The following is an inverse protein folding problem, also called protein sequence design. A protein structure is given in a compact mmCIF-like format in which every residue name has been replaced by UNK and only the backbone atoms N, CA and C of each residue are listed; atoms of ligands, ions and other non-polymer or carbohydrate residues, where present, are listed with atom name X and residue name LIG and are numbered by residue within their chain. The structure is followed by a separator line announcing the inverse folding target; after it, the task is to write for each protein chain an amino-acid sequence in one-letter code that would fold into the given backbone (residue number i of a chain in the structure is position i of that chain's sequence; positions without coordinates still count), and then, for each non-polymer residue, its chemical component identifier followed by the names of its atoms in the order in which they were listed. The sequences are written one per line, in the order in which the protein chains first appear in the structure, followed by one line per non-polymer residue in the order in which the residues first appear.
data_IF_929799016174
#
_entry.id   IF_929799016174
#
_cell.length_a   1.000
_cell.length_b   1.000
_cell.length_c   1.000
_cell.angle_alpha   90.00
_cell.angle_beta   90.00
_cell.angle_gamma   90.00
#
_symmetry.space_group_name_H-M   'P 1'
#
loop_
_entity.id
_entity.type
_entity.pdbx_description
1 polymer ?
#
# COMPACT_ATOMS: atom_id res chain seq x y z
N UNK A 1 22.43 17.91 -26.33
CA UNK A 1 21.46 17.64 -25.04
C UNK A 1 21.94 18.44 -23.74
N UNK A 2 21.72 19.22 -23.30
CA UNK A 2 21.82 19.91 -21.65
C UNK A 2 21.26 18.27 -20.96
N UNK A 3 22.11 18.37 -19.94
CA UNK A 3 22.26 17.11 -19.14
C UNK A 3 21.34 18.12 -17.94
N UNK A 4 20.03 17.44 -18.17
CA UNK A 4 19.18 18.34 -16.96
C UNK A 4 19.89 17.80 -15.42
N UNK A 5 20.30 19.32 -14.59
CA UNK A 5 21.03 19.11 -13.42
C UNK A 5 19.63 18.36 -12.36
N UNK A 6 19.56 17.37 -12.18
CA UNK A 6 18.27 17.25 -11.45
C UNK A 6 19.16 16.53 -10.12
N UNK A 7 19.30 16.97 -8.78
CA UNK A 7 19.56 16.92 -7.73
C UNK A 7 18.66 16.49 -6.29
N UNK A 8 18.98 15.47 -5.62
CA UNK A 8 18.05 15.43 -4.47
C UNK A 8 18.58 15.27 -3.60
N UNK A 9 18.28 16.14 -2.41
CA UNK A 9 18.59 16.50 -1.13
C UNK A 9 17.52 16.83 0.07
N UNK A 10 17.85 16.68 0.93
CA UNK A 10 16.76 17.14 2.39
C UNK A 10 15.74 18.14 2.17
N UNK A 11 14.47 18.48 2.42
CA UNK A 11 13.94 19.30 2.55
C UNK A 11 14.55 20.56 3.78
N UNK A 12 14.33 22.03 2.94
CA UNK A 12 14.87 22.68 4.09
C UNK A 12 13.24 23.58 4.35
N UNK A 13 13.24 24.56 5.24
CA UNK A 13 11.72 25.18 5.71
C UNK A 13 11.39 26.05 4.23
N UNK A 14 12.65 26.62 3.47
CA UNK A 14 12.05 27.01 2.92
C UNK A 14 11.33 26.40 1.66
N UNK A 15 11.11 25.17 1.19
CA UNK A 15 10.51 24.26 0.48
C UNK A 15 9.80 24.13 0.73
N UNK A 16 8.80 24.33 1.69
CA UNK A 16 7.73 23.92 2.32
C UNK A 16 6.51 24.09 1.80
N UNK A 17 6.38 25.46 1.25
CA UNK A 17 5.09 26.17 0.25
C UNK A 17 5.06 25.83 -0.54
N UNK A 18 6.13 24.73 -1.52
CA UNK A 18 6.45 24.25 -2.82
C UNK A 18 6.19 22.99 -2.97
N UNK A 19 6.49 22.18 -1.81
CA UNK A 19 6.44 21.23 -1.41
C UNK A 19 4.42 20.90 -1.62
N UNK A 20 4.22 21.43 -0.85
CA UNK A 20 3.07 21.86 -0.31
C UNK A 20 1.83 22.10 -1.52
N UNK A 21 2.38 22.69 -2.78
CA UNK A 21 1.44 23.37 -3.82
C UNK A 21 1.74 21.70 -4.83
N UNK A 22 2.56 21.55 -4.77
CA UNK A 22 2.82 20.15 -6.07
C UNK A 22 2.17 19.14 -5.24
N UNK A 23 1.94 19.40 -4.10
CA UNK A 23 1.26 18.17 -3.31
C UNK A 23 -0.11 18.25 -3.34
N UNK A 24 -0.68 19.20 -3.30
CA UNK A 24 -1.84 19.20 -3.71
C UNK A 24 -2.53 19.62 -4.85
N UNK A 25 -1.58 19.63 -6.18
CA UNK A 25 -1.98 19.20 -7.49
C UNK A 25 -1.58 17.91 -7.91
N UNK A 26 -0.96 17.04 -7.23
CA UNK A 26 -0.38 15.74 -7.36
C UNK A 26 -1.73 14.68 -7.00
N UNK A 27 -2.41 15.05 -5.87
CA UNK A 27 -3.28 14.28 -5.09
C UNK A 27 -4.59 14.39 -5.21
N UNK A 28 -5.82 13.86 -4.76
CA UNK A 28 -6.81 14.14 -4.75
C UNK A 28 -7.43 15.17 -3.49
N UNK A 29 -8.19 16.17 -3.80
CA UNK A 29 -8.81 16.71 -2.60
C UNK A 29 -8.81 15.80 -0.94
N UNK A 30 -9.21 14.79 -1.11
CA UNK A 30 -9.95 14.47 0.23
C UNK A 30 -8.35 13.70 0.41
N UNK A 31 -7.30 12.96 -0.01
CA UNK A 31 -5.78 12.77 0.53
C UNK A 31 -5.31 13.81 1.22
N UNK A 32 -5.34 15.24 1.02
CA UNK A 32 -4.66 16.31 1.48
C UNK A 32 -5.10 15.92 3.06
N UNK A 33 -6.20 15.46 3.81
CA UNK A 33 -6.43 15.21 5.37
C UNK A 33 -5.79 14.53 5.64
N UNK A 34 -5.19 13.71 5.05
CA UNK A 34 -3.58 12.94 5.24
C UNK A 34 -2.14 13.43 5.33
N UNK A 35 -2.10 14.43 4.64
CA UNK A 35 -0.84 14.68 4.22
C UNK A 35 0.07 15.04 5.64
N UNK A 36 1.02 14.44 5.67
CA UNK A 36 2.12 14.22 6.76
C UNK A 36 3.27 15.40 6.60
N UNK A 37 3.34 15.95 7.83
CA UNK A 37 5.06 16.54 7.21
C UNK A 37 5.90 15.86 8.19
N UNK A 38 7.36 15.58 7.75
CA UNK A 38 8.40 14.45 8.30
C UNK A 38 9.75 15.46 8.30
N UNK A 39 10.77 15.70 9.30
CA UNK A 39 11.79 16.06 9.18
C UNK A 39 12.82 15.58 8.10
N UNK A 40 12.17 14.50 8.03
CA UNK A 40 12.78 13.06 6.51
C UNK A 40 12.19 13.14 5.35
N UNK A 41 12.18 14.44 4.69
CA UNK A 41 11.80 14.61 3.83
C UNK A 41 12.27 15.18 2.83
N UNK A 42 12.79 14.36 1.50
CA UNK A 42 13.35 14.51 0.31
C UNK A 42 12.92 15.37 -0.97
N UNK A 43 13.66 16.01 -1.36
CA UNK A 43 13.20 17.30 -2.70
C UNK A 43 13.85 16.79 -3.72
N UNK A 44 13.29 16.62 -5.16
CA UNK A 44 13.79 16.67 -6.43
C UNK A 44 13.81 18.56 -6.94
N UNK A 45 15.02 18.39 -6.95
CA UNK A 45 15.46 20.21 -7.30
C UNK A 45 15.82 19.87 -8.93
N UNK A 46 15.15 20.60 -9.74
CA UNK A 46 15.99 20.44 -10.96
C UNK A 46 15.80 22.07 -11.71
N UNK A 47 17.38 22.57 -11.85
CA UNK A 47 17.38 23.80 -12.21
C UNK A 47 16.85 24.82 -11.17
N UNK A 48 17.48 24.84 -10.01
CA UNK A 48 17.30 25.64 -8.87
C UNK A 48 15.57 25.54 -8.20
N UNK A 49 15.29 24.69 -9.76
CA UNK A 49 13.20 24.93 -9.00
C UNK A 49 13.04 23.44 -8.13
N UNK A 50 12.12 22.98 -7.17
CA UNK A 50 11.92 21.97 -6.57
C UNK A 50 10.52 21.73 -7.04
N UNK A 51 10.73 20.04 -7.75
CA UNK A 51 9.63 19.87 -8.88
C UNK A 51 9.15 18.46 -8.32
N UNK A 52 9.27 17.51 -6.87
CA UNK A 52 8.92 16.90 -6.55
C UNK A 52 9.66 16.70 -5.51
N UNK A 53 8.92 15.70 -4.29
CA UNK A 53 9.32 14.75 -3.30
C UNK A 53 8.66 13.92 -2.82
N UNK A 54 9.50 13.64 -1.73
CA UNK A 54 9.18 12.09 -1.09
C UNK A 54 9.41 12.59 0.87
N UNK A 55 7.96 12.09 1.07
CA UNK A 55 7.95 12.40 2.59
C UNK A 55 8.07 10.71 3.38
N UNK A 56 9.20 10.81 4.33
CA UNK A 56 9.96 9.42 4.86
C UNK A 56 9.59 9.59 6.63
N UNK A 57 8.92 8.23 6.76
CA UNK A 57 8.38 8.02 8.25
C UNK A 57 9.46 7.00 8.67
N UNK A 58 10.19 7.29 10.21
CA UNK A 58 10.78 6.32 10.59
C UNK A 58 10.40 6.11 12.25
N UNK A 59 10.44 4.70 11.95
CA UNK A 59 9.89 3.73 13.29
C UNK A 59 10.69 2.96 13.39
N UNK A 60 10.17 2.08 14.97
CA UNK A 60 10.86 0.77 15.31
C UNK A 60 10.17 -0.14 15.23
N UNK A 61 10.18 -1.42 15.00
CA UNK A 61 9.24 -2.56 14.70
C UNK A 61 10.24 -3.98 15.43
N UNK A 62 9.40 -4.47 15.81
CA UNK A 62 10.47 -6.11 16.64
C UNK A 62 11.95 -5.30 16.65
N UNK A 63 12.69 -4.49 17.42
CA UNK A 63 13.52 -4.15 17.90
C UNK A 63 14.64 -3.62 16.46
N UNK A 64 14.01 -3.73 15.28
CA UNK A 64 14.72 -3.39 13.95
C UNK A 64 13.92 -1.93 13.73
N UNK A 65 14.52 -0.93 13.22
CA UNK A 65 14.67 0.18 12.78
C UNK A 65 14.50 0.62 11.03
N UNK A 66 12.86 0.71 10.93
CA UNK A 66 12.26 0.64 9.61
C UNK A 66 11.83 1.93 9.48
N UNK A 67 11.91 2.70 8.17
CA UNK A 67 11.34 3.20 7.17
C UNK A 67 10.13 2.77 6.41
N UNK A 68 9.72 4.12 6.05
CA UNK A 68 8.88 3.71 5.30
C UNK A 68 8.57 4.88 4.30
N UNK A 69 8.22 5.31 3.38
CA UNK A 69 8.00 6.09 1.97
C UNK A 69 6.53 6.23 1.89
N UNK A 70 6.06 7.15 2.83
CA UNK A 70 4.72 7.21 3.32
C UNK A 70 4.29 8.39 1.88
N UNK A 71 4.88 9.27 1.35
CA UNK A 71 4.16 10.07 0.20
C UNK A 71 5.44 10.10 -0.94
N UNK A 72 4.78 9.80 -2.09
CA UNK A 72 5.85 9.97 -3.49
C UNK A 72 4.89 11.07 -4.12
N UNK A 73 5.58 11.89 -4.76
CA UNK A 73 4.89 13.03 -5.85
C UNK A 73 6.06 13.59 -6.52
N UNK A 74 5.84 14.30 -7.50
CA UNK A 74 6.28 14.84 -8.77
C UNK A 74 5.29 15.69 -9.38
N UNK A 75 5.78 16.92 -9.96
CA UNK A 75 4.46 17.74 -10.57
C UNK A 75 4.55 17.03 -12.03
N UNK A 76 2.83 17.66 -12.29
CA UNK A 76 2.90 16.65 -13.37
C UNK A 76 3.19 17.41 -14.84
N UNK A 77 3.97 18.17 -14.74
CA UNK A 77 4.83 18.59 -16.06
C UNK A 77 6.22 17.62 -16.13
N UNK A 78 6.97 17.07 -14.91
CA UNK A 78 8.01 16.77 -14.95
C UNK A 78 7.66 15.03 -14.65
N UNK A 79 6.50 14.64 -14.62
CA UNK A 79 5.80 13.22 -14.57
C UNK A 79 6.62 12.34 -15.86
N UNK A 80 7.24 11.03 -15.76
CA UNK A 80 7.72 10.40 -16.75
C UNK A 80 9.35 10.54 -16.82
N UNK A 81 9.92 11.37 -16.40
CA UNK A 81 10.78 11.80 -16.96
C UNK A 81 12.17 11.27 -15.81
N UNK A 82 11.56 9.88 -15.00
CA UNK A 82 12.10 8.93 -14.31
C UNK A 82 12.46 9.58 -12.07
N UNK A 83 11.86 10.92 -12.45
CA UNK A 83 12.51 11.55 -11.08
C UNK A 83 11.57 10.80 -9.63
N UNK A 84 10.37 10.18 -9.61
CA UNK A 84 10.08 9.42 -8.85
C UNK A 84 10.77 8.31 -8.88
N UNK A 85 11.80 7.16 -9.93
CA UNK A 85 12.86 6.65 -8.93
C UNK A 85 13.86 6.79 -8.86
N UNK A 86 14.35 8.07 -8.95
CA UNK A 86 15.59 8.57 -8.63
C UNK A 86 15.23 9.37 -6.51
N UNK A 87 13.95 9.27 -6.86
CA UNK A 87 13.47 9.78 -5.67
C UNK A 87 13.05 8.45 -4.56
N UNK A 88 12.77 7.20 -5.01
CA UNK A 88 12.93 6.53 -4.38
C UNK A 88 13.94 5.52 -3.94
N UNK A 89 15.34 5.84 -5.12
CA UNK A 89 16.55 5.40 -4.90
C UNK A 89 16.97 6.21 -3.77
N UNK A 90 17.27 7.43 -3.72
CA UNK A 90 17.19 8.31 -2.84
C UNK A 90 16.68 8.02 -1.40
N UNK A 91 15.95 8.06 -1.54
CA UNK A 91 14.73 7.52 0.26
C UNK A 91 15.16 6.46 0.39
N UNK A 92 15.77 5.74 -0.14
CA UNK A 92 16.75 3.59 0.21
C UNK A 92 17.43 4.47 0.58
N UNK A 93 18.73 5.27 0.07
CA UNK A 93 19.62 5.46 0.19
C UNK A 93 19.75 6.38 2.06
N UNK A 94 19.33 6.94 1.93
CA UNK A 94 18.87 8.13 3.30
C UNK A 94 18.54 6.71 4.15
N UNK A 95 17.28 6.10 3.91
CA UNK A 95 16.94 5.12 5.07
C UNK A 95 17.94 4.25 5.46
N UNK A 96 19.12 3.87 4.44
CA UNK A 96 20.15 3.07 5.15
C UNK A 96 20.75 3.87 5.40
N UNK A 97 21.18 4.91 5.40
CA UNK A 97 22.45 6.01 6.22
C UNK A 97 21.82 6.03 7.89
N UNK A 98 20.58 6.20 7.73
CA UNK A 98 19.96 6.43 9.31
C UNK A 98 19.73 4.92 9.84
N UNK A 99 20.37 3.65 9.36
CA UNK A 99 20.50 2.22 9.77
C UNK A 99 18.88 1.97 9.50
N UNK A 100 17.98 1.67 9.09
CA UNK A 100 17.30 1.31 8.30
C UNK A 100 17.31 -0.03 7.72
N UNK A 101 16.59 -1.07 8.61
CA UNK A 101 16.83 -2.76 8.24
C UNK A 101 16.20 -2.58 6.53
N UNK A 102 14.15 -2.66 7.36
CA UNK A 102 13.33 -3.00 6.30
C UNK A 102 12.28 -1.52 5.85
N UNK A 103 12.39 -1.46 4.83
CA UNK A 103 11.40 -0.68 4.04
C UNK A 103 10.14 -0.83 3.66
N UNK A 104 9.21 0.29 3.66
CA UNK A 104 7.71 -0.22 3.60
C UNK A 104 7.04 1.00 2.59
N UNK A 105 6.42 0.85 1.74
CA UNK A 105 5.11 1.07 1.34
C UNK A 105 3.99 0.76 1.32
N UNK A 106 3.05 1.70 1.00
CA UNK A 106 1.68 1.56 0.46
C UNK A 106 1.35 2.43 -0.95
N UNK A 107 1.09 1.48 -1.52
CA UNK A 107 1.05 1.56 -2.78
C UNK A 107 -0.81 1.40 -3.29
N UNK A 108 -1.58 2.03 -3.82
CA UNK A 108 -2.78 1.67 -4.72
C UNK A 108 -2.76 0.68 -5.64
N UNK A 109 -3.72 -0.03 -5.83
CA UNK A 109 -3.68 -1.22 -6.70
C UNK A 109 -3.59 -0.86 -8.46
N UNK A 110 -4.71 -0.43 -7.86
CA UNK A 110 -4.58 0.65 -9.74
C UNK A 110 -3.40 1.26 -10.00
N UNK A 111 -2.54 1.41 -9.21
CA UNK A 111 -1.64 2.87 -9.69
C UNK A 111 -0.13 2.02 -10.08
N UNK A 112 -0.25 2.06 -11.72
CA UNK A 112 0.64 0.88 -12.36
C UNK A 112 1.86 1.82 -12.06
N UNK A 113 1.94 2.69 -12.44
CA UNK A 113 2.80 3.69 -12.00
C UNK A 113 4.36 3.73 -10.84
N UNK A 114 3.37 4.17 -9.87
CA UNK A 114 4.23 3.79 -8.66
C UNK A 114 4.39 2.08 -8.42
N UNK A 115 3.86 1.17 -8.59
CA UNK A 115 3.88 -0.30 -8.58
C UNK A 115 5.25 -0.93 -9.35
N UNK A 116 5.19 0.07 -10.52
CA UNK A 116 6.39 -0.26 -11.81
C UNK A 116 7.58 0.63 -10.76
N UNK A 117 7.29 1.47 -10.54
CA UNK A 117 9.00 2.28 -10.08
C UNK A 117 8.84 1.58 -8.41
N UNK A 118 8.22 0.77 -7.39
CA UNK A 118 9.09 0.56 -6.44
C UNK A 118 9.32 -0.99 -6.83
N UNK A 119 8.85 -1.66 -7.97
CA UNK A 119 8.99 -3.11 -7.84
C UNK A 119 10.61 -2.84 -8.74
N UNK A 120 10.76 -2.32 -9.80
CA UNK A 120 12.12 -1.86 -10.15
C UNK A 120 13.29 -1.34 -9.38
N UNK A 121 12.85 -0.99 -8.30
CA UNK A 121 13.60 -0.73 -6.85
C UNK A 121 13.34 -1.92 -5.81
N UNK A 122 13.57 -2.89 -6.09
CA UNK A 122 13.96 -4.17 -5.21
C UNK A 122 12.54 -3.92 -4.31
N UNK A 123 11.41 -3.34 -4.29
CA UNK A 123 10.22 -3.71 -3.45
C UNK A 123 9.16 -5.26 -3.99
N UNK A 124 9.04 -5.59 -3.12
CA UNK A 124 7.39 -6.58 -3.54
C UNK A 124 6.49 -6.25 -2.81
N UNK A 125 5.21 -6.86 -2.63
CA UNK A 125 4.07 -6.47 -1.72
C UNK A 125 4.45 -7.78 -1.29
N UNK A 126 3.91 -7.08 0.11
CA UNK A 126 4.31 -7.85 1.23
C UNK A 126 2.68 -8.43 1.57
N UNK A 127 2.37 -10.36 1.34
CA UNK A 127 1.12 -10.69 1.81
C UNK A 127 0.65 -10.43 3.10
N UNK A 128 -0.35 -10.90 3.21
CA UNK A 128 -0.99 -10.83 4.77
C UNK A 128 -0.52 -11.99 5.46
N UNK A 129 -0.09 -13.43 4.69
CA UNK A 129 0.08 -14.56 5.26
C UNK A 129 2.02 -14.11 5.52
N UNK A 130 2.77 -13.22 5.08
CA UNK A 130 4.16 -12.87 5.69
C UNK A 130 4.13 -11.86 6.83
N UNK A 131 3.23 -10.97 6.25
CA UNK A 131 2.92 -9.94 7.76
C UNK A 131 3.05 -10.56 8.87
N UNK A 132 1.68 -11.10 8.98
CA UNK A 132 1.21 -12.28 10.70
C UNK A 132 2.77 -13.26 10.88
N UNK A 133 3.27 -13.90 9.77
CA UNK A 133 4.73 -14.46 9.86
C UNK A 133 5.51 -14.11 10.23
N UNK A 134 5.78 -12.74 9.65
CA UNK A 134 7.51 -12.27 10.03
C UNK A 134 7.39 -11.28 11.30
N UNK A 135 5.59 -10.60 11.44
CA UNK A 135 5.54 -9.32 12.70
C UNK A 135 4.52 -10.30 14.10
N UNK A 136 4.05 -11.06 13.51
CA UNK A 136 3.02 -11.67 14.76
C UNK A 136 2.57 -10.74 15.36
N UNK A 137 2.32 -10.64 16.64
CA UNK A 137 1.41 -9.23 17.34
C UNK A 137 2.00 -8.01 16.90
N UNK A 138 2.83 -7.81 16.46
CA UNK A 138 3.73 -6.44 16.06
C UNK A 138 3.04 -6.00 14.52
N UNK A 139 2.16 -7.21 13.70
CA UNK A 139 1.28 -6.59 12.81
C UNK A 139 0.25 -5.54 13.03
N UNK A 140 -0.27 -5.32 13.50
CA UNK A 140 -0.95 -4.42 14.08
C UNK A 140 -0.23 -3.17 14.34
N UNK A 141 1.30 -3.01 15.28
CA UNK A 141 2.04 -1.59 14.90
C UNK A 141 2.59 -1.58 13.67
N UNK A 142 2.90 -2.50 12.94
CA UNK A 142 3.51 -2.38 11.59
C UNK A 142 1.90 -1.50 10.96
N UNK A 143 1.15 -2.22 10.74
CA UNK A 143 -0.42 -1.45 9.93
C UNK A 143 -0.75 0.07 10.43
N UNK A 144 -0.79 0.29 11.82
CA UNK A 144 -0.52 1.66 12.79
C UNK A 144 0.78 2.55 11.69
N UNK A 145 1.74 2.34 11.34
CA UNK A 145 2.86 2.83 11.58
C UNK A 145 2.89 3.24 9.74
N UNK A 146 2.40 2.00 9.31
CA UNK A 146 2.49 2.73 7.73
C UNK A 146 1.17 3.20 7.70
N UNK A 147 0.09 3.16 8.47
CA UNK A 147 -1.25 4.03 7.98
C UNK A 147 -1.94 2.66 7.26
N UNK A 148 -1.50 1.62 6.64
CA UNK A 148 -2.10 0.86 6.00
C UNK A 148 -3.27 0.51 6.36
N UNK A 149 -3.73 0.49 7.59
CA UNK A 149 -5.40 -0.25 8.06
C UNK A 149 -6.26 1.26 7.76
N UNK A 150 -5.94 2.13 7.20
CA UNK A 150 -6.72 3.47 6.59
C UNK A 150 -6.46 3.68 5.14
N UNK A 151 -6.10 2.60 4.65
CA UNK A 151 -5.44 3.13 2.98
C UNK A 151 -6.27 1.82 1.82
N UNK A 152 -7.86 2.56 2.00
CA UNK A 152 -8.71 1.73 1.14
C UNK A 152 -8.13 1.70 -0.49
N UNK A 153 -7.66 0.00 -0.57
CA UNK A 153 -7.43 -0.18 -1.88
C UNK A 153 -5.43 -0.85 -1.92
N UNK A 154 -5.35 0.01 -1.02
CA UNK A 154 -3.75 -0.06 -0.90
C UNK A 154 -3.40 -1.55 -0.61
N UNK A 155 -2.03 -1.59 -1.00
CA UNK A 155 -1.14 -3.38 -0.93
C UNK A 155 0.29 -2.35 -0.18
N UNK A 156 0.17 -3.55 1.22
CA UNK A 156 1.80 -2.57 1.56
C UNK A 156 2.63 -3.29 0.86
N UNK A 157 3.93 -2.74 0.44
CA UNK A 157 5.41 -3.68 -0.10
C UNK A 157 6.36 -3.55 0.83
N UNK A 158 7.31 -4.02 0.70
CA UNK A 158 8.64 -4.38 1.27
C UNK A 158 9.76 -4.16 0.96
N UNK A 159 11.06 -3.24 1.46
CA UNK A 159 12.29 -3.94 0.68
C UNK A 159 12.95 -3.93 1.72
N UNK A 160 14.26 -5.08 1.94
CA UNK A 160 14.29 -5.53 0.25
C UNK A 160 13.08 -6.76 0.61
N UNK A 161 13.09 -7.29 -0.49
CA UNK A 161 11.88 -8.22 -1.04
C UNK A 161 12.99 -9.67 -0.71
N UNK A 162 12.52 -10.47 0.70
CA UNK A 162 13.48 -11.45 1.14
C UNK A 162 12.83 -12.70 0.31
N UNK A 163 11.33 -12.54 -0.48
CA UNK A 163 11.64 -13.60 -1.33
C UNK A 163 10.24 -13.19 -2.19
N UNK A 164 10.42 -13.74 -3.40
CA UNK A 164 9.13 -13.90 -4.24
C UNK A 164 8.29 -14.70 -4.12
N UNK A 165 7.85 -14.75 -2.75
CA UNK A 165 6.37 -15.66 -2.44
C UNK A 165 5.16 -15.06 -2.95
N UNK A 166 4.73 -15.41 -4.50
CA UNK A 166 4.02 -15.39 -4.98
C UNK A 166 2.71 -16.39 -4.30
N UNK A 167 1.81 -15.91 -3.29
CA UNK A 167 0.63 -16.40 -2.88
C UNK A 167 -0.19 -16.88 -4.43
N UNK A 168 -0.62 -18.23 -4.46
CA UNK A 168 -1.11 -18.62 -5.75
C UNK A 168 -2.18 -17.73 -5.66
N UNK A 169 -2.98 -17.04 -6.63
CA UNK A 169 -4.41 -16.05 -6.75
C UNK A 169 -5.18 -17.41 -6.64
N UNK A 170 -5.69 -18.89 -6.10
CA UNK A 170 -6.48 -19.43 -5.84
C UNK A 170 -6.43 -19.26 -4.34
N UNK A 171 -5.32 -19.46 -3.93
CA UNK A 171 -4.99 -19.34 -2.26
C UNK A 171 -6.04 -17.84 -1.81
N UNK A 172 -5.37 -16.84 -2.54
CA UNK A 172 -5.95 -15.58 -1.93
C UNK A 172 -7.25 -15.64 -2.21
N UNK A 173 -7.78 -16.16 -3.42
CA UNK A 173 -9.21 -16.04 -3.28
C UNK A 173 -9.96 -16.82 -2.18
N UNK A 174 -9.77 -18.13 -2.37
CA UNK A 174 -10.08 -19.24 -0.73
C UNK A 174 -10.24 -18.13 0.72
N UNK A 175 -8.99 -17.82 1.20
CA UNK A 175 -8.87 -16.18 2.04
C UNK A 175 -9.92 -15.91 1.77
N UNK A 176 -9.57 -14.60 0.89
CA UNK A 176 -10.70 -13.70 0.81
C UNK A 176 -12.37 -14.00 1.28
N UNK A 177 -12.38 -15.37 0.66
CA UNK A 177 -14.53 -15.78 0.98
C UNK A 177 -14.25 -16.11 2.36
N UNK A 178 -13.56 -17.19 2.86
CA UNK A 178 -13.03 -17.70 4.49
C UNK A 178 -13.20 -16.26 5.26
N UNK A 179 -12.65 -15.29 4.96
CA UNK A 179 -12.40 -13.97 5.80
C UNK A 179 -13.63 -13.26 5.95
N UNK A 180 -14.09 -13.20 4.50
CA UNK A 180 -15.45 -12.35 4.98
C UNK A 180 -16.53 -13.30 5.30
N UNK A 181 -16.53 -14.38 5.11
CA UNK A 181 -17.66 -15.65 6.24
C UNK A 181 -17.30 -15.15 7.88
N UNK A 182 -16.37 -15.08 7.87
CA UNK A 182 -15.78 -15.01 9.40
C UNK A 182 -16.48 -13.45 9.81
N UNK A 183 -15.86 -12.88 9.10
CA UNK A 183 -16.37 -10.74 9.12
C UNK A 183 -17.94 -11.04 9.59
N UNK A 184 -18.47 -11.64 8.52
CA UNK A 184 -19.90 -12.00 8.46
C UNK A 184 -20.80 -12.31 9.96
N UNK A 185 -19.99 -12.95 10.07
CA UNK A 185 -20.41 -13.80 11.49
C UNK A 185 -20.42 -13.32 12.88
N UNK A 186 -18.92 -12.28 12.91
CA UNK A 186 -18.61 -11.82 14.04
C UNK A 186 -19.74 -10.43 13.86
N UNK A 187 -20.27 -10.18 12.56
CA UNK A 187 -21.23 -8.82 12.70
C UNK A 187 -22.70 -9.51 12.88
N UNK A 188 -23.44 -10.75 12.89
CA UNK A 188 -24.18 -10.86 13.07
C UNK A 188 -24.44 -11.33 14.60
N UNK A 189 -22.98 -11.80 15.29
CA UNK A 189 -22.93 -11.92 16.56
C UNK A 189 -23.46 -10.88 17.55
N UNK A 190 -22.46 -9.67 16.64
CA UNK A 190 -22.74 -8.22 17.49
C UNK A 190 -24.34 -7.67 17.64
N UNK A 191 -25.15 -8.16 16.66
CA UNK A 191 -26.36 -7.71 16.53
C UNK A 191 -27.58 -8.39 16.77
N UNK A 192 -27.53 -9.93 16.88
CA UNK A 192 -28.25 -10.57 16.97
C UNK A 192 -27.93 -11.85 17.58
N UNK A 193 -28.01 -12.69 19.09
CA UNK A 193 -27.70 -13.51 19.33
C UNK A 193 -28.57 -14.72 18.92
N UNK A 194 -29.50 -14.46 18.15
CA UNK A 194 -30.26 -15.50 17.65
C UNK A 194 -29.94 -16.33 16.56
N UNK A 195 -28.69 -15.73 15.96
CA UNK A 195 -28.28 -16.77 14.60
C UNK A 195 -27.73 -18.01 14.96
N UNK A 196 -27.60 -18.32 16.53
CA UNK A 196 -26.69 -19.58 16.67
C UNK A 196 -28.23 -20.47 17.02
N UNK A 197 -29.25 -20.09 16.81
CA UNK A 197 -30.96 -21.01 17.01
C UNK A 197 -31.22 -21.20 15.86
N UNK A 198 -30.63 -20.76 14.39
CA UNK A 198 -31.21 -21.02 13.07
C UNK A 198 -30.00 -21.32 12.34
N UNK A 199 -29.34 -22.10 12.57
CA UNK A 199 -27.78 -22.97 11.89
C UNK A 199 -27.82 -22.90 10.29
N UNK A 200 -29.28 -23.21 9.79
CA UNK A 200 -29.78 -23.27 8.35
C UNK A 200 -29.69 -21.79 7.76
N UNK A 201 -29.87 -20.78 8.37
CA UNK A 201 -30.00 -19.45 7.50
C UNK A 201 -28.69 -18.98 8.01
N UNK A 202 -27.50 -19.26 8.86
CA UNK A 202 -25.74 -18.99 8.58
C UNK A 202 -25.42 -19.89 7.14
N UNK A 203 -25.81 -21.34 7.09
CA UNK A 203 -25.03 -22.12 5.87
C UNK A 203 -26.11 -21.26 4.19
N UNK A 204 -27.09 -20.57 4.36
CA UNK A 204 -27.62 -19.53 2.94
C UNK A 204 -26.79 -18.78 2.75
N UNK A 205 -26.47 -17.42 3.77
CA UNK A 205 -26.04 -16.82 4.10
C UNK A 205 -24.02 -17.19 3.40
N UNK A 206 -23.50 -17.72 3.70
CA UNK A 206 -22.48 -17.94 3.53
C UNK A 206 -22.29 -19.22 2.18
N UNK A 207 -23.29 -19.50 2.00
CA UNK A 207 -23.29 -19.94 0.23
C UNK A 207 -23.84 -18.56 -0.57
N UNK A 208 -24.53 -17.93 -0.41
CA UNK A 208 -24.48 -16.38 -0.63
C UNK A 208 -23.27 -15.96 -0.76
N UNK A 209 -22.81 -15.53 -0.27
CA UNK A 209 -21.93 -15.01 -0.17
C UNK A 209 -20.22 -15.54 -1.30
N UNK A 210 -20.52 -17.10 -1.06
CA UNK A 210 -19.45 -17.94 -1.93
C UNK A 210 -20.02 -17.75 -3.22
N UNK A 211 -20.99 -17.89 -3.59
CA UNK A 211 -21.27 -17.81 -5.06
C UNK A 211 -20.91 -16.49 -5.44
N UNK A 212 -21.15 -15.83 -4.60
CA UNK A 212 -20.98 -13.66 -5.33
C UNK A 212 -19.86 -13.51 -5.51
N UNK A 213 -18.58 -14.17 -5.12
CA UNK A 213 -17.37 -14.12 -4.89
C UNK A 213 -17.06 -15.33 -5.85
N UNK A 214 -17.43 -16.50 -6.56
CA UNK A 214 -17.17 -17.17 -7.43
C UNK A 214 -17.61 -16.54 -8.69
N UNK A 215 -18.88 -15.57 -8.68
CA UNK A 215 -19.38 -15.20 -10.40
C UNK A 215 -18.39 -14.39 -10.21
N UNK A 216 -17.99 -13.28 -9.07
CA UNK A 216 -17.15 -12.70 -9.45
C UNK A 216 -15.85 -12.60 -9.50
N UNK A 217 -14.95 -13.84 -9.91
CA UNK A 217 -13.56 -14.48 -10.03
C UNK A 217 -13.95 -15.13 -11.36
N UNK A 218 -15.28 -15.75 -11.60
CA UNK A 218 -14.87 -15.87 -13.40
C UNK A 218 -15.34 -14.51 -14.04
N UNK A 219 -16.13 -13.66 -13.76
CA UNK A 219 -16.19 -12.18 -14.44
C UNK A 219 -14.66 -11.88 -14.82
N UNK A 220 -13.94 -11.99 -13.87
CA UNK A 220 -12.96 -11.18 -13.67
C UNK A 220 -11.70 -12.01 -14.31
N UNK A 221 -11.67 -13.26 -14.89
CA UNK A 221 -10.83 -14.18 -15.42
C UNK A 221 -11.23 -14.33 -17.01
N UNK A 222 -12.15 -14.20 -17.26
CA UNK A 222 -13.50 -13.69 -18.26
C UNK A 222 -12.92 -12.09 -19.44
N UNK A 223 -13.11 -11.04 -18.15
CA UNK A 223 -12.62 -9.90 -19.16
C UNK A 223 -11.01 -10.05 -19.29
N UNK A 224 -10.13 -10.71 -18.50
CA UNK A 224 -8.63 -11.34 -18.24
C UNK A 224 -8.41 -11.28 -19.92
N UNK A 225 -9.01 -12.67 -20.53
CA UNK A 225 -8.80 -13.27 -21.06
C UNK A 225 -9.44 -12.86 -22.54
N UNK A 226 -10.50 -12.06 -22.77
CA UNK A 226 -10.65 -11.52 -23.76
C UNK A 226 -9.86 -9.89 -23.99
N UNK A 227 -9.30 -9.27 -23.16
CA UNK A 227 -8.61 -8.41 -23.18
C UNK A 227 -7.07 -8.37 -22.77
N UNK A 228 -6.98 -10.03 -23.10
CA UNK A 228 -5.17 -10.11 -23.11
C UNK A 228 -4.41 -9.52 -21.79
N UNK A 229 -5.27 -9.54 -20.63
CA UNK A 229 -4.42 -9.12 -19.62
C UNK A 229 -4.31 -10.18 -18.58
N UNK A 230 -2.72 -10.03 -18.29
CA UNK A 230 -2.15 -10.94 -16.68
C UNK A 230 -3.60 -10.37 -16.20
N UNK A 231 -4.10 -11.11 -15.43
CA UNK A 231 -4.85 -10.85 -14.22
C UNK A 231 -4.59 -11.59 -12.91
N UNK A 232 -4.13 -10.91 -11.60
CA UNK A 232 -4.25 -11.94 -10.54
C UNK A 232 -4.69 -11.39 -9.74
N UNK A 233 -5.39 -12.53 -8.99
CA UNK A 233 -6.38 -12.32 -7.72
C UNK A 233 -5.46 -11.77 -6.50
N UNK A 234 -5.77 -11.07 -5.78
CA UNK A 234 -5.20 -10.43 -4.40
C UNK A 234 -6.19 -10.09 -3.41
N UNK A 235 -5.69 -10.89 -2.17
CA UNK A 235 -6.83 -10.48 -1.00
C UNK A 235 -6.44 -8.82 -0.78
N UNK A 236 -7.58 -7.98 -0.70
CA UNK A 236 -7.08 -6.91 0.11
C UNK A 236 -7.49 -6.65 1.64
N UNK A 237 -6.60 -6.49 1.84
CA UNK A 237 -6.11 -6.98 3.60
C UNK A 237 -6.95 -5.62 4.74
N UNK A 238 -6.37 -4.30 4.41
CA UNK A 238 -7.05 -3.02 4.94
C UNK A 238 -8.45 -3.37 4.72
N UNK A 239 -9.20 -3.45 3.97
CA UNK A 239 -10.82 -3.83 3.73
C UNK A 239 -11.26 -4.88 4.20
N UNK A 240 -10.88 -5.99 5.11
CA UNK A 240 -11.34 -6.97 6.20
C UNK A 240 -11.14 -6.13 7.54
N UNK A 241 -9.45 -5.25 7.80
CA UNK A 241 -9.62 -4.99 9.21
C UNK A 241 -10.84 -3.91 9.07
N UNK A 242 -11.04 -3.02 8.54
CA UNK A 242 -12.32 -1.81 8.73
C UNK A 242 -13.30 -2.48 8.67
N UNK A 243 -13.67 -3.76 8.08
CA UNK A 243 -14.98 -4.32 8.64
C UNK A 243 -14.78 -4.68 10.28
N UNK A 244 -13.79 -5.33 10.66
CA UNK A 244 -13.39 -5.76 12.06
C UNK A 244 -13.50 -4.79 12.99
N UNK A 245 -13.20 -3.68 12.64
CA UNK A 245 -13.25 -2.34 13.47
C UNK A 245 -14.55 -2.16 14.13
N UNK A 246 -15.31 -1.61 12.67
CA UNK A 246 -16.89 -0.96 12.68
C UNK A 246 -17.65 -2.01 13.14
#
# INVERSE_FOLDING_TARGET
MVEQNVIIRLATAKDKKTLSKIKNNAFPFLMRFFFSSSKDTLVAEKNGEVVGGAVLKIFNLKNKKCGHVLELFVSKKEQNNGLGKKLVQASLAHMKTIGCEEVFACVEGNNTGSSNIFSKNGFAVLSLYDQIKNYGFSYFKLLYNTFHIFDIGHFLWKFPANQKHFDSSAVQFLMSILLNIIVFLIACLRINNSIWTAPGELLYVSAAFSILFIVRFIFMITASKVQGLPVRFRLWESGITLNILI
#
